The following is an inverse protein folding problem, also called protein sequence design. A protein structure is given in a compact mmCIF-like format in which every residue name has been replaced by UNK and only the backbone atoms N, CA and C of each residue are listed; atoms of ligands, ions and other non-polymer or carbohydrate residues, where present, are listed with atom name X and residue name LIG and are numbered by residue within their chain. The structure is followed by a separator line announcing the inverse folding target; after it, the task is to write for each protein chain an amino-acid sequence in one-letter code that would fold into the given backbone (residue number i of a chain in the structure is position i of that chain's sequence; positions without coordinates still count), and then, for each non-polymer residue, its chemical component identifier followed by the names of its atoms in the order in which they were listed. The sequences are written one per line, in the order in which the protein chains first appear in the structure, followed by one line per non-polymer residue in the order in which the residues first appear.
data_IF_083119519737
#
_entry.id   IF_083119519737
#
_cell.length_a   1.000
_cell.length_b   1.000
_cell.length_c   1.000
_cell.angle_alpha   90.00
_cell.angle_beta   90.00
_cell.angle_gamma   90.00
#
_symmetry.space_group_name_H-M   'P 1'
#
loop_
_entity.id
_entity.type
_entity.pdbx_description
1 polymer ?
#
# COMPACT_ATOMS: atom_id res chain seq x y z
N UNK A 1 17.70 12.98 3.29
CA UNK A 1 16.62 11.76 2.78
C UNK A 1 15.17 12.12 2.48
N UNK A 2 14.95 11.91 1.15
CA UNK A 2 13.75 12.22 0.86
C UNK A 2 12.78 11.64 1.43
N UNK A 3 11.29 11.79 2.23
CA UNK A 3 10.02 11.27 2.55
C UNK A 3 9.96 10.12 1.62
N UNK A 4 9.70 10.12 0.16
CA UNK A 4 9.44 9.43 -0.23
C UNK A 4 10.34 7.55 -0.58
N UNK A 5 11.44 8.15 -0.59
CA UNK A 5 12.94 6.58 0.11
C UNK A 5 12.48 6.33 1.40
N UNK A 6 11.92 6.48 2.39
CA UNK A 6 11.05 5.96 3.45
C UNK A 6 9.98 4.93 3.38
N UNK A 7 8.89 5.46 2.27
CA UNK A 7 7.99 5.07 2.22
C UNK A 7 7.89 3.54 1.37
N UNK A 8 8.69 3.04 0.42
CA UNK A 8 9.04 2.25 -0.32
C UNK A 8 9.78 1.12 0.32
N UNK A 9 10.85 1.58 1.03
CA UNK A 9 10.78 0.50 1.90
C UNK A 9 10.05 -0.69 3.37
N UNK A 10 8.76 -0.23 3.03
CA UNK A 10 7.49 -0.68 3.56
C UNK A 10 6.81 -1.94 2.49
N UNK A 11 7.08 -1.23 1.66
CA UNK A 11 6.69 -2.51 0.02
C UNK A 11 7.54 -3.99 0.40
N UNK A 12 7.15 -4.83 0.01
CA UNK A 12 8.06 -6.04 -0.66
C UNK A 12 8.72 -5.61 -2.19
N UNK A 13 9.63 -6.53 -2.58
CA UNK A 13 10.04 -6.42 -3.82
C UNK A 13 9.49 -6.01 -5.02
N UNK A 14 8.39 -7.17 -4.78
CA UNK A 14 7.32 -7.26 -6.24
C UNK A 14 5.58 -7.07 -5.53
N UNK A 15 5.62 -5.93 -4.57
CA UNK A 15 4.32 -5.75 -4.65
C UNK A 15 4.27 -4.72 -5.73
N UNK A 16 2.66 -4.76 -5.63
CA UNK A 16 1.78 -3.93 -6.45
C UNK A 16 1.07 -3.19 -5.82
N UNK A 17 1.35 -1.28 -6.60
CA UNK A 17 0.29 -0.42 -5.98
C UNK A 17 -0.47 -0.09 -7.52
N UNK A 18 -2.45 -0.25 -6.97
CA UNK A 18 -3.32 0.32 -8.06
C UNK A 18 -3.57 1.75 -7.77
N UNK A 19 -2.75 2.80 -8.18
CA UNK A 19 -3.66 4.04 -8.07
C UNK A 19 -4.89 4.40 -8.78
N UNK A 20 -6.02 4.60 -8.47
CA UNK A 20 -7.32 5.37 -9.30
C UNK A 20 -6.81 4.43 -10.63
N UNK A 21 -6.80 3.09 -10.44
CA UNK A 21 -6.77 2.39 -11.62
C UNK A 21 -5.28 2.00 -12.30
N UNK A 22 -4.90 3.05 -12.37
CA UNK A 22 -2.72 2.77 -12.90
C UNK A 22 -2.13 1.51 -12.33
N UNK A 23 -1.64 0.86 -12.78
CA UNK A 23 -0.67 -0.45 -11.76
C UNK A 23 0.49 0.15 -11.86
N UNK A 24 1.20 -0.17 -10.61
CA UNK A 24 2.37 0.21 -10.11
C UNK A 24 3.09 -1.07 -9.87
N UNK A 25 4.20 -1.28 -10.42
CA UNK A 25 4.47 -2.98 -9.34
C UNK A 25 6.53 -2.57 -9.63
N UNK A 26 6.96 -3.29 -8.36
CA UNK A 26 7.83 -3.38 -8.12
C UNK A 26 8.74 -1.96 -7.53
N UNK A 27 9.94 -2.40 -6.88
CA UNK A 27 10.17 -1.06 -5.78
C UNK A 27 10.43 -0.05 -6.97
N UNK A 28 11.33 0.17 -7.99
CA UNK A 28 12.06 1.19 -8.16
C UNK A 28 10.51 1.84 -9.13
N UNK A 29 9.91 0.72 -9.35
CA UNK A 29 8.81 1.84 -10.01
C UNK A 29 7.80 2.94 -9.11
N UNK A 30 7.76 1.85 -7.69
CA UNK A 30 7.26 2.80 -6.86
C UNK A 30 7.65 4.51 -5.66
N UNK A 31 9.07 3.99 -6.07
CA UNK A 31 9.80 4.86 -5.89
C UNK A 31 9.89 5.71 -6.76
N UNK A 32 9.70 5.95 -7.90
CA UNK A 32 9.76 6.64 -9.05
C UNK A 32 8.30 7.55 -8.91
N UNK A 33 7.08 6.69 -8.49
CA UNK A 33 5.68 6.86 -8.55
C UNK A 33 5.74 7.97 -7.23
N UNK A 34 6.29 7.78 -5.95
CA UNK A 34 5.94 8.54 -4.87
C UNK A 34 6.96 9.58 -5.04
N UNK A 35 7.67 9.97 -5.66
CA UNK A 35 8.69 11.22 -5.68
C UNK A 35 8.01 11.71 -6.92
N UNK A 36 7.28 11.23 -7.51
CA UNK A 36 5.79 12.34 -8.01
C UNK A 36 4.97 13.17 -7.39
N UNK A 37 4.86 12.34 -6.99
CA UNK A 37 3.35 13.12 -6.16
C UNK A 37 3.56 14.01 -5.64
N UNK A 38 2.49 15.26 -5.89
CA UNK A 38 2.75 16.34 -4.53
C UNK A 38 2.91 16.07 -3.12
N UNK A 39 2.83 16.51 -2.09
CA UNK A 39 2.91 16.70 -0.73
C UNK A 39 1.82 16.78 -0.55
N UNK A 40 1.34 15.86 0.60
CA UNK A 40 0.29 15.10 0.76
C UNK A 40 -0.02 15.42 2.18
N UNK A 41 -1.20 15.50 2.51
CA UNK A 41 -1.34 15.75 4.16
C UNK A 41 -2.71 15.17 3.85
N UNK A 42 -2.53 13.32 4.62
CA UNK A 42 -3.90 12.46 5.20
C UNK A 42 -4.08 12.47 6.23
N UNK A 43 -5.81 12.20 6.43
CA UNK A 43 -6.83 12.54 7.94
C UNK A 43 -7.42 11.33 7.65
N UNK A 44 -6.77 9.81 8.53
CA UNK A 44 -7.80 9.00 8.22
C UNK A 44 -8.51 9.15 9.42
N UNK A 45 -9.87 8.15 9.01
CA UNK A 45 -11.26 8.40 9.56
C UNK A 45 -11.71 7.09 9.99
N UNK A 46 -11.30 5.90 9.39
CA UNK A 46 -11.98 4.77 9.84
C UNK A 46 -11.05 4.37 9.27
N UNK A 47 -10.67 2.80 10.06
CA UNK A 47 -9.96 1.52 9.40
C UNK A 47 -10.27 0.00 10.38
N UNK A 48 -10.42 -0.97 9.50
CA UNK A 48 -10.47 -1.96 9.97
C UNK A 48 -9.32 -2.82 9.43
N UNK A 49 -9.94 -4.24 9.71
CA UNK A 49 -8.57 -5.13 9.60
C UNK A 49 -9.28 -6.65 9.69
N UNK A 50 -8.76 -7.55 8.68
CA UNK A 50 -8.95 -8.98 8.87
C UNK A 50 -7.89 -9.86 8.76
N UNK A 51 -7.72 -10.95 9.16
CA UNK A 51 -7.15 -12.09 8.72
C UNK A 51 -7.16 -12.97 7.49
N UNK A 52 -6.48 -12.84 6.53
CA UNK A 52 -6.92 -13.49 5.25
C UNK A 52 -5.84 -15.01 5.51
N UNK A 53 -6.91 -15.70 5.43
CA UNK A 53 -6.94 -17.24 5.68
C UNK A 53 -6.42 -17.86 4.16
N UNK A 54 -5.57 -18.66 4.15
CA UNK A 54 -4.66 -19.34 2.93
C UNK A 54 -3.08 -19.33 3.10
N UNK A 55 -3.01 -19.65 1.41
CA UNK A 55 -1.74 -19.49 1.15
C UNK A 55 -2.17 -18.40 -0.09
N UNK A 56 -1.92 -16.84 0.47
CA UNK A 56 -1.94 -15.89 -0.90
C UNK A 56 -0.77 -16.69 -1.67
N UNK A 57 -1.63 -16.94 -3.00
CA UNK A 57 -0.72 -16.57 -4.26
C UNK A 57 0.06 -15.82 -4.62
N UNK A 58 0.25 -14.46 -3.97
CA UNK A 58 0.77 -13.36 -4.35
C UNK A 58 2.38 -13.79 -4.75
N UNK A 59 2.94 -14.29 -4.07
CA UNK A 59 4.25 -14.18 -4.29
C UNK A 59 5.01 -16.12 -4.70
N UNK A 60 4.84 -16.23 -5.78
CA UNK A 60 5.38 -17.39 -6.04
C UNK A 60 5.73 -18.18 -6.11
N UNK A 61 6.28 -19.32 -7.03
CA UNK A 61 5.58 -20.61 -7.60
C UNK A 61 6.34 -21.62 -6.65
N UNK A 62 7.27 -21.63 -5.67
CA UNK A 62 7.93 -22.60 -4.56
C UNK A 62 6.88 -21.69 -3.74
N UNK A 63 6.63 -23.21 -3.39
CA UNK A 63 6.09 -23.55 -1.65
C UNK A 63 6.66 -22.89 -0.47
N UNK A 64 6.44 -21.80 0.10
CA UNK A 64 6.89 -20.83 1.32
C UNK A 64 6.02 -21.51 2.14
N UNK A 65 6.53 -21.64 3.18
CA UNK A 65 5.69 -21.75 4.43
C UNK A 65 4.27 -20.50 4.56
N UNK A 66 3.28 -20.67 5.04
CA UNK A 66 1.82 -20.11 5.20
C UNK A 66 2.57 -18.74 5.83
N UNK A 67 2.62 -17.68 5.12
CA UNK A 67 3.08 -16.35 5.80
C UNK A 67 1.65 -15.96 5.97
N UNK A 68 1.58 -15.26 7.62
CA UNK A 68 0.64 -14.58 8.04
C UNK A 68 0.16 -13.67 7.09
N UNK A 69 -0.99 -13.01 7.19
CA UNK A 69 -1.48 -12.01 5.82
C UNK A 69 -2.82 -11.56 7.28
N UNK A 70 -2.71 -9.83 6.35
CA UNK A 70 -3.95 -8.97 6.93
C UNK A 70 -4.25 -8.15 6.14
N UNK A 71 -5.19 -8.22 5.66
CA UNK A 71 -6.07 -7.26 4.64
C UNK A 71 -6.12 -6.31 5.69
N UNK A 72 -6.34 -5.05 5.40
CA UNK A 72 -6.46 -3.83 6.09
C UNK A 72 -6.94 -2.79 4.93
N UNK A 73 -8.04 -2.43 5.53
CA UNK A 73 -8.62 -1.82 4.81
C UNK A 73 -9.60 0.10 5.81
N UNK A 74 -9.15 1.44 5.11
CA UNK A 74 -8.95 2.88 5.18
C UNK A 74 -9.55 3.66 4.64
N UNK A 75 -10.47 4.89 5.33
CA UNK A 75 -10.76 5.72 4.52
C UNK A 75 -10.61 7.16 5.33
N UNK A 76 -10.87 8.24 4.63
CA UNK A 76 -10.93 9.33 5.20
C UNK A 76 -10.11 10.49 3.47
N UNK A 77 -9.98 11.60 4.30
CA UNK A 77 -9.36 12.56 3.67
C UNK A 77 -8.46 12.71 3.22
N UNK A 78 -8.23 13.11 2.15
CA UNK A 78 -6.66 13.20 1.39
C UNK A 78 -6.48 14.40 0.61
N UNK A 79 -5.56 15.58 1.06
CA UNK A 79 -4.80 16.87 0.26
C UNK A 79 -3.46 17.00 -0.49
N UNK A 80 -4.05 16.81 -1.28
CA UNK A 80 -2.47 16.68 -2.55
C UNK A 80 -2.37 18.59 -2.51
N UNK A 81 -1.06 18.90 -2.33
CA UNK A 81 -0.43 20.33 -2.52
C UNK A 81 -0.61 20.98 -4.20
N UNK A 82 -1.61 21.44 -3.94
CA UNK A 82 -2.37 22.55 -5.49
C UNK A 82 -3.57 22.10 -5.49
N UNK A 83 -3.87 21.09 -4.88
CA UNK A 83 -5.27 19.88 -5.26
C UNK A 83 -6.46 20.89 -4.23
N UNK A 84 -8.01 20.11 -4.38
CA UNK A 84 -8.52 20.65 -3.89
C UNK A 84 -8.54 18.63 -2.96
N UNK A 85 -8.98 18.76 -1.78
CA UNK A 85 -9.36 17.67 -0.87
C UNK A 85 -9.94 16.93 -1.34
N UNK A 86 -10.20 15.75 -1.76
CA UNK A 86 -10.61 14.45 -1.99
C UNK A 86 -10.84 13.24 -0.47
N UNK A 87 -11.78 12.98 -0.68
CA UNK A 87 -12.41 11.23 0.07
C UNK A 87 -11.51 10.02 -0.64
N UNK A 88 -11.18 9.44 0.50
CA UNK A 88 -10.37 8.13 -0.70
C UNK A 88 -10.60 6.90 0.44
N UNK A 89 -10.82 5.77 -0.52
CA UNK A 89 -10.46 4.99 0.25
C UNK A 89 -9.25 3.73 -0.03
N UNK A 90 -8.39 3.40 1.09
CA UNK A 90 -7.46 2.57 0.21
C UNK A 90 -7.78 1.23 0.90
N UNK A 91 -6.75 0.04 0.43
CA UNK A 91 -6.76 -0.99 1.32
C UNK A 91 -5.41 -2.05 0.84
N UNK A 92 -4.62 -2.30 1.76
CA UNK A 92 -3.32 -3.02 1.71
C UNK A 92 -3.31 -4.48 2.42
N UNK A 93 -2.74 -5.11 1.41
CA UNK A 93 -2.45 -6.51 2.09
C UNK A 93 -1.31 -6.52 2.60
N UNK A 94 -1.36 -6.78 3.65
CA UNK A 94 0.24 -6.97 4.60
C UNK A 94 0.88 -8.38 4.67
N UNK A 95 1.87 -8.47 4.83
CA UNK A 95 2.86 -10.12 5.06
C UNK A 95 3.75 -9.81 6.27
N UNK A 96 3.66 -10.66 6.96
CA UNK A 96 4.42 -10.78 7.99
C UNK A 96 5.97 -11.64 7.44
N UNK A 97 6.91 -10.98 7.93
CA UNK A 97 8.25 -11.32 7.45
C UNK A 97 9.20 -11.51 8.98
N UNK A 98 9.27 -12.56 9.76
CA UNK A 98 9.66 -12.65 10.82
C UNK A 98 11.09 -13.19 10.30
N UNK A 99 12.22 -12.06 10.64
CA UNK A 99 13.21 -12.50 11.25
C UNK A 99 14.03 -13.35 12.46
N UNK A 100 14.94 -13.35 12.82
CA UNK A 100 15.50 -13.91 14.19
C UNK A 100 15.31 -13.34 15.34
N UNK A 101 14.98 -12.19 15.28
CA UNK A 101 14.96 -11.62 16.46
C UNK A 101 13.84 -10.08 16.30
N UNK A 102 13.07 -10.05 15.68
CA UNK A 102 11.81 -9.19 14.85
C UNK A 102 10.62 -9.74 13.99
N UNK A 103 9.44 -9.34 13.79
CA UNK A 103 8.95 -9.22 13.02
C UNK A 103 8.42 -8.01 12.10
N UNK A 104 8.55 -8.22 10.91
CA UNK A 104 8.07 -6.98 10.15
C UNK A 104 7.28 -7.16 9.27
N UNK A 105 6.22 -5.94 9.51
CA UNK A 105 5.14 -6.33 8.69
C UNK A 105 5.53 -5.30 6.83
N UNK A 106 5.46 -5.81 5.94
CA UNK A 106 5.92 -5.50 4.17
C UNK A 106 3.98 -5.29 3.55
N UNK A 107 3.84 -4.24 2.62
CA UNK A 107 2.93 -3.91 1.86
C UNK A 107 2.95 -4.88 0.76
N UNK A 108 2.33 -5.91 0.39
CA UNK A 108 2.36 -7.18 -0.67
C UNK A 108 1.24 -6.32 -1.67
N UNK A 109 0.27 -5.81 -1.26
CA UNK A 109 -0.42 -5.11 -2.21
C UNK A 109 -1.09 -4.15 -2.06
N UNK A 110 -1.00 -3.08 -2.29
CA UNK A 110 -2.03 -2.03 -2.08
C UNK A 110 -2.75 -0.99 -3.05
N UNK A 111 -4.18 -0.77 -2.78
CA UNK A 111 -5.31 0.06 -4.18
C UNK A 111 -5.72 1.09 -3.14
N UNK A 112 -5.42 2.45 -3.98
CA UNK A 112 -6.02 3.70 -3.46
C UNK A 112 -6.68 4.10 -4.96
N UNK A 113 -8.09 4.48 -4.16
CA UNK A 113 -8.73 5.04 -4.98
C UNK A 113 -9.43 6.41 -4.32
N UNK A 114 -9.37 7.63 -5.00
CA UNK A 114 -10.38 8.54 -4.70
C UNK A 114 -12.26 8.14 -5.05
N UNK A 115 -13.14 8.57 -3.86
CA UNK A 115 -14.31 8.34 -3.90
C UNK A 115 -14.95 9.07 -5.33
N UNK A 116 -14.34 10.79 -5.51
CA UNK A 116 -14.99 11.19 -6.77
C UNK A 116 -13.93 10.93 -7.96
N UNK A 117 -13.20 10.17 -7.97
CA UNK A 117 -12.27 9.81 -8.76
C UNK A 117 -12.66 10.02 -10.71
N UNK A 118 -14.19 10.03 -11.24
CA UNK A 118 -14.47 10.38 -11.91
C UNK A 118 -14.64 11.66 -12.00
N UNK A 119 -14.49 12.67 -11.41
CA UNK A 119 -14.39 13.93 -11.36
C UNK A 119 -13.50 14.86 -10.36
N UNK A 120 -12.29 14.00 -10.53
CA UNK A 120 -11.02 14.08 -9.73
C UNK A 120 -9.83 14.99 -11.05
#
# INVERSE_FOLDING_TARGET
MTMSMALTRLYLDKATLIWNGNVVTGLDALANFFEMLPSSEFQVNMLDCQPVHGKIRVFQEQATPSQTTVLVVTSGIVKFDGNKQHYFNQNFLLSAHSTLNNTVWKIASDCFRFQDWASS
#
